data_IF_611950497141
#
_entry.id   IF_611950497141
#
_cell.length_a   1.000
_cell.length_b   1.000
_cell.length_c   1.000
_cell.angle_alpha   90.00
_cell.angle_beta   90.00
_cell.angle_gamma   90.00
#
_symmetry.space_group_name_H-M   'P 1'
#
loop_
_entity.id
_entity.type
_entity.pdbx_description
1 polymer ?
#
# COMPACT_ATOMS: atom_id res chain seq x y z
N UNK A 1 -5.23 -19.59 8.03
CA UNK A 1 -4.08 -20.46 9.09
C UNK A 1 -4.64 -19.68 10.60
N UNK A 2 -5.21 -19.89 11.28
CA UNK A 2 -4.87 -19.32 12.79
C UNK A 2 -3.83 -19.43 13.65
N UNK A 3 -3.22 -17.69 13.83
CA UNK A 3 -1.49 -17.50 14.58
C UNK A 3 -2.18 -16.88 15.68
N UNK A 4 -1.36 -17.01 17.03
CA UNK A 4 -1.45 -15.77 18.18
C UNK A 4 -0.25 -15.08 17.83
N UNK A 5 -0.90 -13.98 17.52
CA UNK A 5 0.19 -13.20 17.75
C UNK A 5 0.15 -11.72 18.94
N UNK A 6 0.73 -10.92 19.36
CA UNK A 6 0.58 -10.06 20.61
C UNK A 6 0.66 -8.89 19.39
N UNK A 7 -0.29 -8.07 19.63
CA UNK A 7 -0.26 -6.88 19.37
C UNK A 7 -0.84 -5.82 20.15
N UNK A 8 -0.46 -4.35 19.84
CA UNK A 8 -0.49 -3.42 20.35
C UNK A 8 -2.25 -3.39 20.07
N UNK A 9 -2.75 -3.09 21.64
CA UNK A 9 -3.96 -2.53 21.72
C UNK A 9 -4.88 -1.31 21.78
N UNK A 10 -3.80 -0.69 21.48
CA UNK A 10 -4.08 1.16 21.45
C UNK A 10 -4.13 1.30 19.89
N UNK A 11 -2.87 0.61 18.69
CA UNK A 11 -2.71 0.68 17.57
C UNK A 11 -4.08 -0.06 17.35
N UNK A 12 -3.95 -0.90 17.22
CA UNK A 12 -5.63 -1.41 16.80
C UNK A 12 -6.66 -0.63 16.75
N UNK A 13 -6.74 -0.38 17.76
CA UNK A 13 -8.24 0.41 18.22
C UNK A 13 -8.31 1.88 17.40
N UNK A 14 -7.00 1.96 17.29
CA UNK A 14 -6.87 3.30 16.01
C UNK A 14 -7.39 2.91 15.02
N UNK A 15 -7.01 1.92 14.50
CA UNK A 15 -6.50 1.25 12.85
C UNK A 15 -8.12 0.81 12.97
N UNK A 16 -9.07 0.09 13.56
CA UNK A 16 -10.31 0.04 13.66
C UNK A 16 -10.96 1.08 13.65
N UNK A 17 -10.58 1.95 14.44
CA UNK A 17 -11.35 3.42 14.46
C UNK A 17 -11.55 4.16 13.26
N UNK A 18 -10.38 4.30 12.33
CA UNK A 18 -10.32 5.17 11.37
C UNK A 18 -10.41 4.04 10.03
N UNK A 19 -10.13 2.74 10.44
CA UNK A 19 -10.53 1.71 9.16
C UNK A 19 -12.02 1.43 8.81
N UNK A 20 -12.82 1.43 9.79
CA UNK A 20 -14.25 1.45 9.91
C UNK A 20 -14.22 -0.12 9.85
N UNK A 21 -13.36 -0.60 10.40
CA UNK A 21 -13.29 -2.59 10.21
C UNK A 21 -13.89 -2.84 11.12
N UNK A 22 -14.81 -3.99 11.43
CA UNK A 22 -15.79 -4.33 12.47
C UNK A 22 -14.97 -5.25 13.56
N UNK A 23 -13.85 -6.61 12.75
CA UNK A 23 -13.43 -7.26 13.83
C UNK A 23 -12.07 -6.77 14.25
N UNK A 24 -11.37 -7.41 14.79
CA UNK A 24 -9.34 -7.57 14.61
C UNK A 24 -9.26 -7.97 13.49
N UNK A 25 -9.46 -8.86 13.54
CA UNK A 25 -9.21 -9.90 12.31
C UNK A 25 -9.18 -9.40 10.52
N UNK A 26 -10.14 -8.31 10.20
CA UNK A 26 -10.80 -7.79 9.32
C UNK A 26 -9.65 -6.41 9.45
N UNK A 27 -9.45 -5.93 10.44
CA UNK A 27 -8.03 -5.26 9.90
C UNK A 27 -7.12 -5.26 10.38
N UNK A 28 -6.32 -6.04 10.75
CA UNK A 28 -5.10 -7.17 10.57
C UNK A 28 -4.93 -7.03 9.38
N UNK A 29 -5.74 -8.04 8.25
CA UNK A 29 -6.14 -8.55 7.10
C UNK A 29 -5.45 -7.66 6.08
N UNK A 30 -6.45 -6.61 6.43
CA UNK A 30 -6.39 -4.86 5.12
C UNK A 30 -4.97 -4.59 5.62
N UNK A 31 -4.15 -4.39 7.29
CA UNK A 31 -2.94 -3.31 7.79
C UNK A 31 -1.89 -4.64 6.68
N UNK A 32 -2.00 -5.38 6.72
CA UNK A 32 -1.13 -6.92 5.92
C UNK A 32 -1.26 -6.26 3.81
N UNK A 33 -2.19 -6.37 3.72
CA UNK A 33 -2.57 -6.08 2.35
C UNK A 33 -1.97 -4.62 2.39
N UNK A 34 -2.15 -4.03 2.80
CA UNK A 34 -1.72 -2.71 2.79
C UNK A 34 -0.24 -2.69 2.70
N UNK A 35 0.49 -3.38 4.05
CA UNK A 35 2.08 -3.17 3.84
C UNK A 35 2.47 -3.69 2.72
N UNK A 36 1.80 -4.76 2.11
CA UNK A 36 2.67 -5.64 0.52
C UNK A 36 2.58 -4.83 -0.03
N UNK A 37 1.66 -3.76 -0.36
CA UNK A 37 1.31 -2.60 -1.46
C UNK A 37 2.55 -1.92 -1.16
N UNK A 38 2.58 -1.11 -0.25
CA UNK A 38 3.71 -0.37 -0.05
C UNK A 38 4.98 -0.68 -0.44
N UNK A 39 5.20 -2.12 0.34
CA UNK A 39 6.47 -2.70 -0.30
C UNK A 39 6.89 -2.89 -2.14
N UNK A 40 5.89 -3.26 -2.51
CA UNK A 40 5.74 -3.40 -3.98
C UNK A 40 5.80 -1.85 -4.57
N UNK A 41 5.04 -0.43 -4.07
CA UNK A 41 5.87 1.00 -4.49
C UNK A 41 6.95 0.91 -4.03
N UNK A 42 7.95 0.45 -2.83
CA UNK A 42 8.95 1.20 -2.88
C UNK A 42 9.99 0.16 -3.85
N UNK A 43 9.89 -1.48 -4.20
CA UNK A 43 10.65 -1.99 -4.83
C UNK A 43 10.45 -0.95 -6.64
N UNK A 44 9.42 -0.60 -6.85
CA UNK A 44 9.09 -0.07 -8.17
C UNK A 44 9.61 1.57 -8.36
N UNK A 45 10.30 2.58 -6.98
CA UNK A 45 10.91 3.53 -6.99
C UNK A 45 12.38 3.13 -7.12
N UNK A 46 12.78 1.38 -6.80
CA UNK A 46 14.22 1.71 -6.91
C UNK A 46 14.60 0.93 -8.61
N UNK A 47 13.39 0.99 -9.35
CA UNK A 47 13.39 0.98 -10.90
C UNK A 47 13.57 2.10 -11.52
N UNK A 48 13.99 3.35 -10.82
CA UNK A 48 13.73 5.03 -11.22
C UNK A 48 15.51 4.76 -11.27
N UNK A 49 15.96 4.66 -12.29
CA UNK A 49 17.73 5.12 -12.32
C UNK A 49 17.53 5.89 -13.55
N UNK A 50 18.81 6.76 -13.93
CA UNK A 50 18.65 7.34 -15.65
C UNK A 50 18.17 6.79 -16.29
N UNK A 51 17.26 6.67 -17.58
CA UNK A 51 17.27 5.44 -18.60
C UNK A 51 15.72 4.75 -17.71
N UNK A 52 15.05 5.15 -17.00
CA UNK A 52 13.99 4.48 -16.47
C UNK A 52 13.03 4.26 -17.40
N UNK A 53 13.18 5.58 -18.55
CA UNK A 53 11.75 5.91 -18.98
C UNK A 53 12.03 6.79 -20.33
N UNK A 54 11.94 6.34 -21.59
CA UNK A 54 12.27 6.69 -22.91
C UNK A 54 11.30 6.97 -23.46
N UNK A 55 10.65 8.41 -23.81
CA UNK A 55 9.62 9.07 -24.14
C UNK A 55 9.77 10.44 -24.25
N UNK A 56 8.81 10.72 -24.86
CA UNK A 56 8.00 12.69 -25.19
C UNK A 56 6.71 12.77 -24.14
N UNK A 57 7.54 13.54 -23.40
CA UNK A 57 6.18 14.09 -22.37
C UNK A 57 5.05 14.34 -23.25
N UNK A 58 5.25 15.41 -24.34
CA UNK A 58 4.91 16.42 -24.18
C UNK A 58 3.65 15.80 -25.34
N UNK A 59 4.61 14.60 -26.19
CA UNK A 59 3.75 14.24 -27.15
C UNK A 59 2.18 13.13 -26.52
N UNK A 60 3.05 12.68 -25.70
CA UNK A 60 1.95 11.71 -24.82
C UNK A 60 0.39 12.98 -23.91
N UNK A 61 1.07 14.02 -23.87
CA UNK A 61 -0.18 15.16 -23.15
C UNK A 61 -0.97 15.29 -24.73
N UNK A 62 -0.54 15.38 -25.64
CA UNK A 62 -1.28 15.67 -26.76
C UNK A 62 -2.50 15.05 -27.29
N UNK A 63 -2.54 13.32 -26.91
CA UNK A 63 -3.56 12.87 -27.04
C UNK A 63 -4.68 12.30 -26.19
N UNK A 64 -4.98 13.60 -25.34
CA UNK A 64 -6.35 13.79 -24.42
C UNK A 64 -7.13 15.33 -25.57
N UNK A 65 -7.93 14.77 -26.42
CA UNK A 65 -8.84 15.21 -27.12
C UNK A 65 -9.92 15.01 -26.96
#
# INVERSE_FOLDING_TARGET
MRTNVEIDDELLSQVMAFSGTKTKKEAINEALKYYLYRIALQKLDEIRGPGAWEGNLEEMRTVVR
#
